data_IF_902377608254
#
_entry.id   IF_902377608254
#
_cell.length_a   1.000
_cell.length_b   1.000
_cell.length_c   1.000
_cell.angle_alpha   90.00
_cell.angle_beta   90.00
_cell.angle_gamma   90.00
#
_symmetry.space_group_name_H-M   'P 1'
#
loop_
_entity.id
_entity.type
_entity.pdbx_description
1 polymer ?
#
# COMPACT_ATOMS: atom_id res chain seq x y z
N UNK A 1 -3.44 7.62 -0.76
CA UNK A 1 -3.06 8.41 -1.55
C UNK A 1 -2.88 9.61 -0.92
N UNK A 2 -3.95 10.26 -1.01
CA UNK A 2 -3.65 11.78 -0.12
C UNK A 2 -3.13 12.17 1.41
N UNK A 3 -3.33 11.20 1.95
CA UNK A 3 -2.92 11.33 3.46
C UNK A 3 -1.23 11.16 3.62
N UNK A 4 -0.84 10.25 2.34
CA UNK A 4 0.46 9.96 2.36
C UNK A 4 1.31 10.20 1.93
N UNK A 5 0.55 11.39 1.24
CA UNK A 5 0.90 12.55 0.47
C UNK A 5 1.94 13.82 1.40
N UNK A 6 1.40 14.02 2.80
CA UNK A 6 1.54 15.03 3.37
C UNK A 6 1.94 14.26 4.91
N UNK A 7 2.79 13.08 5.09
CA UNK A 7 3.15 12.46 5.81
C UNK A 7 1.79 12.73 7.13
N UNK A 8 0.56 12.38 6.96
CA UNK A 8 -0.15 12.27 8.08
C UNK A 8 -0.44 11.19 8.53
N UNK A 9 0.91 10.59 9.28
CA UNK A 9 1.04 9.33 9.69
C UNK A 9 -0.08 9.19 10.81
N UNK A 10 -0.64 9.87 11.46
CA UNK A 10 -1.83 9.46 12.50
C UNK A 10 -3.52 10.15 11.44
N UNK A 11 -4.46 8.82 11.36
CA UNK A 11 -5.36 9.06 10.80
C UNK A 11 -6.60 9.96 11.36
N UNK A 12 -6.51 10.96 12.40
CA UNK A 12 -7.01 11.81 13.22
C UNK A 12 -6.40 13.17 12.40
N UNK A 13 -5.31 13.43 12.39
CA UNK A 13 -4.74 14.38 11.25
C UNK A 13 -5.17 14.25 9.85
N UNK A 14 -4.98 13.31 9.40
CA UNK A 14 -5.47 13.16 7.92
C UNK A 14 -7.13 13.36 8.07
N UNK A 15 -7.71 13.10 8.63
CA UNK A 15 -9.33 13.61 8.52
C UNK A 15 -9.94 15.00 8.81
N UNK A 16 -8.56 15.35 10.06
CA UNK A 16 -8.73 16.87 9.86
C UNK A 16 -8.10 17.70 8.67
N UNK A 17 -6.96 17.05 7.81
CA UNK A 17 -7.20 17.75 6.51
C UNK A 17 -7.72 17.32 5.78
N UNK A 18 -8.60 16.09 5.40
CA UNK A 18 -9.57 16.02 4.53
C UNK A 18 -11.00 17.05 5.12
N UNK A 19 -11.18 17.22 6.15
CA UNK A 19 -12.24 18.71 6.70
C UNK A 19 -11.35 19.51 6.41
N UNK A 20 -10.41 20.29 6.16
CA UNK A 20 -10.21 21.30 5.98
C UNK A 20 -10.26 21.08 4.49
N UNK A 21 -10.02 20.36 3.59
CA UNK A 21 -10.24 20.57 2.48
C UNK A 21 -11.45 20.86 1.98
N UNK A 22 -12.28 20.23 3.09
CA UNK A 22 -13.77 20.09 2.61
C UNK A 22 -14.43 21.63 2.89
N UNK A 23 -13.90 22.12 3.40
CA UNK A 23 -14.21 23.20 4.12
C UNK A 23 -13.61 24.25 3.14
N UNK A 24 -12.72 24.18 2.09
CA UNK A 24 -12.41 24.74 1.24
C UNK A 24 -13.35 24.28 0.01
N UNK A 25 -14.08 23.19 -0.12
CA UNK A 25 -14.55 23.23 -1.45
C UNK A 25 -13.88 22.43 -2.15
N UNK A 26 -12.95 21.90 -1.93
CA UNK A 26 -11.82 21.33 -3.11
C UNK A 26 -12.29 19.63 -2.79
N UNK A 27 -12.56 19.05 -2.06
CA UNK A 27 -13.09 17.71 -1.73
C UNK A 27 -14.50 17.80 -0.81
N UNK A 28 -15.37 16.46 -1.47
CA UNK A 28 -16.66 16.52 -1.03
C UNK A 28 -16.56 15.05 -0.12
N UNK A 29 -16.73 15.16 0.91
CA UNK A 29 -16.70 13.65 2.41
C UNK A 29 -18.20 13.41 2.24
N UNK A 30 -18.45 12.44 1.63
CA UNK A 30 -19.40 11.53 1.75
C UNK A 30 -19.29 10.23 2.59
N UNK A 31 -20.16 10.71 3.91
CA UNK A 31 -20.53 9.89 4.94
C UNK A 31 -21.25 8.64 4.49
N UNK A 32 -20.86 7.56 4.56
CA UNK A 32 -21.85 6.57 4.53
C UNK A 32 -22.28 5.71 5.78
N UNK A 33 -23.24 5.75 6.31
CA UNK A 33 -23.61 5.48 7.54
C UNK A 33 -23.97 4.25 7.23
N UNK A 34 -23.59 3.14 7.88
CA UNK A 34 -23.60 1.93 8.06
C UNK A 34 -24.76 1.83 9.69
N UNK A 35 -25.85 1.05 9.45
CA UNK A 35 -26.63 1.08 10.74
C UNK A 35 -26.55 -0.27 11.53
N UNK A 36 -25.45 -0.85 11.48
CA UNK A 36 -24.81 -2.23 12.43
C UNK A 36 -24.34 -2.13 13.05
N UNK A 37 -23.17 -1.19 12.95
CA UNK A 37 -22.07 -1.19 14.26
C UNK A 37 -21.61 0.63 14.22
N UNK A 38 -21.56 0.87 15.75
CA UNK A 38 -21.41 2.34 15.80
C UNK A 38 -20.09 2.73 15.55
N UNK A 39 -19.17 2.42 15.28
CA UNK A 39 -17.47 2.29 15.09
C UNK A 39 -17.02 2.74 13.66
N UNK A 40 -17.54 2.80 12.29
CA UNK A 40 -17.08 2.67 11.41
C UNK A 40 -18.23 3.74 10.52
N UNK A 41 -17.35 5.06 10.65
CA UNK A 41 -17.87 6.25 9.63
C UNK A 41 -16.43 6.04 8.22
N UNK A 42 -17.15 5.11 7.00
CA UNK A 42 -16.09 5.35 6.51
C UNK A 42 -16.46 6.58 5.83
N UNK A 43 -15.25 7.32 5.68
CA UNK A 43 -15.64 8.64 5.15
C UNK A 43 -14.94 9.18 3.15
N UNK A 44 -15.69 8.73 2.26
CA UNK A 44 -15.44 8.86 1.23
C UNK A 44 -15.05 10.08 1.02
N UNK A 45 -13.63 10.87 0.29
CA UNK A 45 -13.53 11.98 -0.41
C UNK A 45 -13.31 12.03 -1.54
N UNK A 46 -14.43 12.49 -2.32
CA UNK A 46 -14.26 12.44 -3.70
C UNK A 46 -14.30 14.10 -4.26
N UNK A 47 -13.29 14.36 -5.11
CA UNK A 47 -12.99 15.66 -5.95
C UNK A 47 -13.57 15.52 -7.14
N UNK A 48 -14.12 16.87 -7.11
CA UNK A 48 -14.97 17.33 -8.78
C UNK A 48 -14.25 17.16 -9.48
N UNK A 49 -14.69 16.67 -10.71
CA UNK A 49 -13.29 16.25 -11.79
C UNK A 49 -13.14 17.27 -12.21
N UNK A 50 -13.59 18.59 -12.13
CA UNK A 50 -12.91 20.17 -12.98
C UNK A 50 -12.19 20.42 -12.27
N UNK A 51 -11.92 20.21 -10.52
CA UNK A 51 -10.83 20.47 -9.82
C UNK A 51 -9.64 18.95 -10.32
N UNK A 52 -10.18 18.01 -10.09
CA UNK A 52 -8.78 17.03 -10.56
C UNK A 52 -8.33 17.72 -12.07
N UNK A 53 -8.91 17.90 -12.83
CA UNK A 53 -8.51 18.24 -14.84
C UNK A 53 -7.56 19.82 -14.07
N UNK A 54 -8.18 20.62 -13.11
CA UNK A 54 -7.15 21.43 -13.28
C UNK A 54 -5.60 21.07 -12.43
N UNK A 55 -5.52 20.73 -11.17
CA UNK A 55 -4.39 19.94 -10.47
C UNK A 55 -3.93 19.16 -11.41
N UNK A 56 -4.37 18.41 -12.61
CA UNK A 56 -3.49 17.73 -13.95
C UNK A 56 -2.63 18.73 -14.48
N UNK A 57 -3.74 19.48 -15.10
CA UNK A 57 -3.13 21.02 -15.80
C UNK A 57 -2.04 21.47 -15.14
N UNK A 58 -2.33 22.00 -14.17
CA UNK A 58 -1.17 22.99 -13.17
C UNK A 58 0.05 22.11 -13.17
N UNK A 59 -0.38 20.57 -12.84
CA UNK A 59 1.06 19.87 -12.75
C UNK A 59 1.78 19.75 -14.45
N UNK A 60 0.63 19.77 -15.38
CA UNK A 60 1.44 19.84 -16.22
C UNK A 60 2.58 20.74 -17.29
N UNK A 61 2.06 22.13 -16.18
CA UNK A 61 2.94 23.22 -16.67
C UNK A 61 4.71 23.38 -16.08
N UNK A 62 4.72 21.96 -14.82
CA UNK A 62 6.23 22.13 -14.69
C UNK A 62 7.02 20.74 -15.81
N UNK A 63 7.80 20.87 -16.39
CA UNK A 63 8.39 20.14 -16.93
C UNK A 63 8.86 18.54 -16.24
N UNK A 64 8.59 17.45 -16.84
CA UNK A 64 8.51 16.25 -15.68
C UNK A 64 9.49 16.49 -14.81
N UNK A 65 10.80 16.11 -15.21
CA UNK A 65 12.02 16.50 -14.21
C UNK A 65 11.95 17.44 -13.16
N UNK A 66 11.01 18.62 -13.26
CA UNK A 66 10.87 19.01 -12.18
C UNK A 66 9.88 19.05 -11.04
N UNK A 67 8.90 18.28 -11.61
CA UNK A 67 7.58 18.04 -10.83
C UNK A 67 8.04 17.04 -9.87
N UNK A 68 7.86 17.89 -8.44
CA UNK A 68 7.67 17.63 -7.20
C UNK A 68 6.75 16.55 -7.15
N UNK A 69 5.75 15.72 -7.94
CA UNK A 69 4.95 14.55 -7.45
C UNK A 69 4.57 14.32 -8.71
N UNK A 70 4.91 13.10 -9.17
CA UNK A 70 4.48 12.41 -10.37
C UNK A 70 3.63 11.51 -10.16
N UNK A 71 2.33 11.19 -10.73
CA UNK A 71 1.79 9.94 -10.59
C UNK A 71 1.07 9.54 -11.85
N UNK A 72 2.10 8.29 -11.99
CA UNK A 72 1.67 7.63 -13.82
C UNK A 72 0.80 6.52 -13.02
N UNK A 73 -0.22 6.50 -13.81
CA UNK A 73 -1.06 5.55 -14.39
C UNK A 73 -0.57 4.59 -15.45
N UNK A 74 -0.39 3.50 -14.98
CA UNK A 74 0.22 2.20 -16.23
C UNK A 74 -1.08 1.45 -16.46
N UNK A 75 -1.68 1.19 -17.45
CA UNK A 75 -2.27 0.21 -17.84
C UNK A 75 -2.22 -0.92 -18.70
N UNK A 76 -2.40 -1.86 -17.93
CA UNK A 76 -1.17 -3.48 -19.08
C UNK A 76 0.10 -2.62 -18.85
N UNK A 77 0.38 -3.33 -20.34
CA UNK A 77 2.15 -2.87 -20.45
C UNK A 77 1.86 -2.14 -21.07
N UNK A 78 1.36 -0.65 -21.67
CA UNK A 78 1.13 0.50 -22.28
C UNK A 78 2.10 1.42 -21.48
N UNK A 79 3.63 1.10 -21.18
CA UNK A 79 4.28 2.03 -20.69
C UNK A 79 4.56 3.54 -21.70
N UNK A 80 4.99 4.72 -21.21
CA UNK A 80 5.30 5.80 -21.83
C UNK A 80 6.46 5.35 -22.56
N UNK A 81 6.78 5.69 -23.90
CA UNK A 81 8.14 5.94 -24.35
C UNK A 81 9.01 6.27 -23.96
N UNK A 82 9.33 7.18 -23.05
CA UNK A 82 9.96 8.00 -22.37
C UNK A 82 10.96 6.70 -21.64
N UNK A 83 9.85 5.74 -21.33
CA UNK A 83 10.08 4.34 -19.98
C UNK A 83 11.26 3.84 -20.76
N UNK A 84 10.54 3.54 -21.95
CA UNK A 84 11.43 2.39 -22.95
C UNK A 84 12.72 2.91 -23.68
N UNK A 85 13.14 4.46 -24.18
CA UNK A 85 13.90 4.82 -25.02
C UNK A 85 15.09 5.12 -23.82
N UNK A 86 15.43 4.99 -22.78
CA UNK A 86 16.18 5.19 -21.77
C UNK A 86 17.12 6.56 -21.94
N UNK A 87 16.73 6.81 -22.82
CA UNK A 87 16.97 8.57 -22.62
C UNK A 87 16.57 9.34 -21.59
N UNK A 88 16.99 9.57 -20.30
CA UNK A 88 17.06 10.21 -19.25
C UNK A 88 16.97 11.32 -18.76
N UNK A 89 15.82 12.22 -18.78
CA UNK A 89 16.55 13.23 -17.71
C UNK A 89 15.59 12.43 -16.63
N UNK A 90 16.28 12.33 -15.48
CA UNK A 90 16.24 11.58 -14.14
C UNK A 90 15.16 11.63 -13.69
N UNK A 91 14.08 10.70 -13.77
CA UNK A 91 12.65 10.87 -13.11
C UNK A 91 13.05 10.77 -11.93
N UNK A 92 12.22 11.52 -11.69
CA UNK A 92 11.67 12.03 -9.76
C UNK A 92 10.43 11.50 -9.44
N UNK A 93 9.86 10.80 -10.08
CA UNK A 93 8.60 10.22 -9.91
C UNK A 93 8.81 8.96 -8.35
N UNK A 94 7.66 9.86 -7.15
CA UNK A 94 7.82 9.18 -6.02
C UNK A 94 7.07 8.39 -5.76
N UNK A 95 5.41 8.56 -6.77
CA UNK A 95 4.46 7.61 -6.57
C UNK A 95 4.04 6.75 -8.14
N UNK A 96 4.11 5.96 -8.09
CA UNK A 96 3.11 4.78 -9.55
C UNK A 96 2.34 4.29 -9.05
N UNK A 97 1.55 4.43 -10.04
CA UNK A 97 0.04 3.24 -9.95
C UNK A 97 -0.06 2.59 -11.32
N UNK A 98 -0.58 1.42 -11.22
CA UNK A 98 -0.56 0.48 -11.84
C UNK A 98 -1.93 -0.01 -11.77
N UNK A 99 -2.81 -0.38 -13.00
CA UNK A 99 -4.12 -1.15 -12.95
C UNK A 99 -3.62 -1.99 -14.06
N UNK A 100 -4.56 -3.54 -13.70
CA UNK A 100 -4.39 -4.24 -14.68
C UNK A 100 -3.27 -5.04 -15.21
N UNK A 101 -3.08 -6.34 -16.07
CA UNK A 101 -2.11 -7.05 -16.69
C UNK A 101 -0.82 -6.61 -16.91
N UNK A 102 0.03 -5.76 -15.74
CA UNK A 102 1.39 -5.39 -16.19
C UNK A 102 2.08 -6.47 -15.46
N UNK A 103 2.93 -7.04 -16.19
CA UNK A 103 3.85 -8.30 -16.29
C UNK A 103 5.37 -7.95 -16.21
N UNK A 104 5.52 -6.55 -16.74
CA UNK A 104 7.04 -6.13 -17.07
C UNK A 104 7.70 -5.63 -15.35
N UNK A 105 7.85 -6.32 -15.00
CA UNK A 105 7.94 -5.73 -13.32
C UNK A 105 9.57 -5.13 -13.30
N UNK A 106 10.32 -5.43 -14.34
CA UNK A 106 11.89 -5.19 -14.00
C UNK A 106 11.77 -3.78 -14.66
N UNK A 107 11.15 -3.25 -14.98
CA UNK A 107 10.69 -2.05 -15.31
C UNK A 107 10.60 -0.67 -14.24
N UNK A 108 10.16 -1.41 -12.96
CA UNK A 108 9.91 -0.33 -12.07
C UNK A 108 11.37 -0.81 -11.17
N UNK A 109 11.87 -0.86 -11.20
CA UNK A 109 13.54 -0.93 -10.63
C UNK A 109 14.50 0.28 -11.43
N UNK A 110 13.96 0.53 -12.77
CA UNK A 110 15.01 1.71 -13.37
C UNK A 110 14.41 2.72 -12.96
N UNK A 111 13.28 3.38 -12.20
CA UNK A 111 12.97 4.18 -11.66
C UNK A 111 13.49 4.67 -9.77
N UNK A 112 14.62 5.04 -10.05
CA UNK A 112 15.78 5.53 -8.99
C UNK A 112 15.02 5.98 -7.46
N UNK A 113 13.93 6.73 -7.93
CA UNK A 113 13.37 7.91 -7.22
C UNK A 113 11.97 7.25 -6.42
N UNK A 114 11.64 6.19 -6.63
CA UNK A 114 10.33 5.53 -6.70
C UNK A 114 9.94 5.40 -4.86
N UNK A 115 9.09 6.03 -4.41
CA UNK A 115 8.89 5.93 -3.16
C UNK A 115 7.50 5.30 -2.64
N UNK A 116 6.55 4.90 -3.66
CA UNK A 116 5.39 3.83 -3.61
C UNK A 116 4.98 3.72 -4.66
N UNK A 117 4.48 2.67 -4.64
CA UNK A 117 3.89 1.84 -5.43
C UNK A 117 2.34 1.08 -4.66
N UNK A 118 1.53 1.47 -6.46
CA UNK A 118 0.42 1.29 -6.12
C UNK A 118 0.10 0.23 -6.68
N UNK A 119 -0.26 -1.56 -7.18
CA UNK A 119 -0.73 -2.18 -7.98
C UNK A 119 -2.31 -2.17 -7.74
N UNK A 120 -2.90 -2.87 -8.41
CA UNK A 120 -4.45 -3.27 -8.75
C UNK A 120 -4.59 -3.94 -9.63
N UNK A 121 -5.64 -5.21 -9.33
CA UNK A 121 -5.52 -6.25 -10.61
C UNK A 121 -4.47 -6.84 -10.99
N UNK A 122 -2.97 -6.66 -10.53
CA UNK A 122 -1.76 -7.87 -11.26
C UNK A 122 -1.93 -8.49 -10.33
N UNK A 123 -1.54 -9.57 -10.97
CA UNK A 123 -0.48 -11.16 -10.58
C UNK A 123 1.06 -10.84 -10.46
N UNK A 124 1.43 -10.67 -8.98
CA UNK A 124 2.67 -10.14 -8.74
C UNK A 124 4.05 -11.61 -8.92
N UNK A 125 4.84 -11.42 -9.53
CA UNK A 125 5.91 -12.47 -9.50
C UNK A 125 6.21 -12.19 -7.82
N UNK A 126 7.52 -12.81 -7.57
CA UNK A 126 8.38 -12.81 -6.53
C UNK A 126 8.82 -11.33 -6.36
N UNK A 127 8.91 -10.67 -5.39
CA UNK A 127 10.33 -9.31 -5.70
C UNK A 127 11.41 -9.88 -5.24
N UNK A 128 11.50 -11.38 -4.84
CA UNK A 128 12.64 -11.49 -4.22
C UNK A 128 13.93 -12.36 -5.88
N UNK A 129 14.03 -11.51 -6.86
CA UNK A 129 14.59 -11.64 -8.00
C UNK A 129 15.58 -10.84 -7.36
N UNK A 130 17.05 -11.09 -7.78
CA UNK A 130 18.40 -9.76 -8.40
C UNK A 130 17.79 -8.45 -8.76
N UNK A 131 16.90 -8.84 -9.87
CA UNK A 131 16.69 -7.51 -10.65
C UNK A 131 15.61 -6.74 -10.18
N UNK A 132 15.16 -7.13 -9.73
CA UNK A 132 14.29 -6.32 -8.35
C UNK A 132 14.23 -6.05 -7.34
N UNK A 133 15.15 -4.95 -7.42
CA UNK A 133 15.46 -4.07 -6.17
C UNK A 133 14.99 -2.84 -5.91
N UNK A 134 14.69 -2.49 -4.90
CA UNK A 134 13.27 -1.21 -5.24
C UNK A 134 14.55 -0.60 -3.68
N UNK A 135 15.39 0.01 -4.26
CA UNK A 135 16.44 0.80 -2.62
C UNK A 135 15.21 1.91 -2.51
N UNK A 136 14.73 2.71 -2.78
CA UNK A 136 13.67 3.34 -1.62
C UNK A 136 12.51 3.80 -1.67
N UNK A 137 11.93 2.62 -2.09
CA UNK A 137 10.69 1.79 -1.74
C UNK A 137 10.26 2.45 -0.40
N UNK A 138 9.11 3.03 0.10
CA UNK A 138 8.78 3.14 1.46
C UNK A 138 6.91 2.08 1.86
N UNK A 139 6.83 2.56 0.84
CA UNK A 139 5.22 1.97 1.15
C UNK A 139 5.13 0.98 -0.58
N UNK A 140 4.18 0.57 -0.39
CA UNK A 140 3.18 -0.94 -1.29
C UNK A 140 2.01 -1.00 -0.94
N UNK A 141 0.85 -1.06 -1.63
CA UNK A 141 -0.02 -0.88 -1.66
C UNK A 141 -0.72 -1.72 -2.57
N UNK A 142 -1.45 -2.97 -2.80
CA UNK A 142 -1.65 -4.30 -3.27
C UNK A 142 -3.30 -4.20 -3.21
N UNK A 143 -4.10 -4.02 -3.88
CA UNK A 143 -5.57 -3.99 -4.49
C UNK A 143 -5.95 -5.31 -5.64
N UNK A 144 -6.83 -6.02 -5.03
CA UNK A 144 -7.53 -6.97 -5.81
C UNK A 144 -6.26 -7.95 -6.51
N UNK A 145 -4.83 -7.90 -5.60
CA UNK A 145 -3.63 -8.62 -6.69
C UNK A 145 -3.90 -9.94 -5.89
N UNK A 146 -3.28 -10.93 -7.28
CA UNK A 146 -2.85 -11.97 -6.54
C UNK A 146 -1.34 -12.16 -6.36
N UNK A 147 -1.21 -12.24 -4.90
CA UNK A 147 0.14 -12.16 -4.20
C UNK A 147 0.81 -13.67 -3.56
N UNK A 148 0.29 -14.64 -3.45
CA UNK A 148 0.63 -15.87 -3.08
C UNK A 148 2.09 -16.31 -3.28
N UNK A 149 2.93 -15.59 -3.97
CA UNK A 149 3.73 -15.55 -4.84
C UNK A 149 5.13 -14.46 -4.31
N UNK A 150 4.47 -13.25 -4.35
CA UNK A 150 4.75 -11.90 -4.30
C UNK A 150 6.54 -12.12 -3.05
N UNK A 151 5.97 -12.81 -2.12
CA UNK A 151 6.93 -12.22 -0.86
C UNK A 151 7.77 -13.75 -1.09
N UNK A 152 7.64 -14.78 -1.67
CA UNK A 152 8.36 -15.98 -1.34
C UNK A 152 9.82 -15.74 -1.83
N UNK A 153 10.46 -16.36 -0.89
CA UNK A 153 11.97 -16.54 -1.28
C UNK A 153 12.44 -16.90 -2.41
N UNK A 154 13.28 -16.25 -3.30
CA UNK A 154 13.93 -16.58 -4.69
C UNK A 154 15.55 -16.64 -4.08
N UNK A 155 16.28 -15.27 -5.10
CA UNK A 155 17.29 -15.73 -5.22
C UNK A 155 18.34 -14.86 -4.45
N UNK A 156 17.67 -13.67 -3.85
CA UNK A 156 17.68 -13.22 -2.54
C UNK A 156 16.51 -13.08 -1.55
N UNK A 157 17.22 -12.31 -0.16
CA UNK A 157 15.97 -12.19 0.58
C UNK A 157 14.73 -10.76 0.51
N UNK A 158 13.65 -11.01 0.65
CA UNK A 158 12.39 -9.55 1.02
C UNK A 158 13.09 -8.53 1.19
N UNK A 159 14.07 -9.21 2.87
CA UNK A 159 14.53 -7.44 3.11
C UNK A 159 15.80 -7.06 2.40
N UNK A 160 16.15 -7.56 1.51
CA UNK A 160 17.28 -7.33 0.45
C UNK A 160 16.49 -6.18 -0.93
N UNK A 161 15.73 -6.72 -1.44
CA UNK A 161 14.43 -6.32 -2.28
C UNK A 161 13.84 -5.22 -1.67
N UNK A 162 13.64 -4.90 -0.66
CA UNK A 162 12.52 -4.13 -0.10
C UNK A 162 13.17 -3.52 1.17
N UNK A 163 14.40 -2.96 1.50
CA UNK A 163 15.19 -2.68 2.18
C UNK A 163 14.91 -1.17 3.02
N UNK A 164 13.85 -0.36 2.17
CA UNK A 164 13.24 0.85 2.94
C UNK A 164 11.67 0.69 3.09
N UNK A 165 11.16 -0.42 3.31
CA UNK A 165 9.79 -0.66 3.26
C UNK A 165 9.51 0.09 4.21
N UNK A 166 8.39 0.98 4.93
CA UNK A 166 7.47 1.23 5.92
C UNK A 166 6.50 1.24 6.52
N UNK A 167 5.98 0.98 4.93
CA UNK A 167 4.24 0.58 4.88
C UNK A 167 3.92 -0.66 3.95
N UNK A 168 3.16 -1.42 4.42
CA UNK A 168 2.40 -2.71 3.54
C UNK A 168 0.82 -2.33 3.31
N UNK A 169 0.30 -2.20 2.88
CA UNK A 169 -1.42 -2.31 2.34
C UNK A 169 -1.66 -3.37 1.12
N UNK A 170 -2.24 -3.67 1.92
CA UNK A 170 -2.92 -5.03 0.88
C UNK A 170 -4.66 -5.76 1.32
N UNK A 171 -5.34 -5.26 0.13
CA UNK A 171 -6.60 -5.45 0.11
C UNK A 171 -7.35 -5.78 -0.81
N UNK A 172 -8.22 -6.71 -0.60
CA UNK A 172 -8.90 -7.80 -1.54
C UNK A 172 -8.36 -8.68 -2.19
N UNK A 173 -7.31 -9.49 -1.13
CA UNK A 173 -5.94 -10.56 -1.66
C UNK A 173 -7.16 -11.80 -1.84
N UNK A 174 -7.50 -11.83 -3.21
CA UNK A 174 -7.83 -13.76 -3.50
C UNK A 174 -7.53 -14.88 -3.41
N UNK A 175 -6.01 -14.72 -2.36
CA UNK A 175 -4.90 -15.79 -2.77
C UNK A 175 -4.21 -15.41 -1.26
N UNK A 176 -4.44 -14.77 -0.72
CA UNK A 176 -3.79 -14.62 0.33
C UNK A 176 -4.13 -15.62 1.87
N UNK A 177 -3.43 -17.19 2.05
CA UNK A 177 -4.00 -17.63 3.04
C UNK A 177 -3.48 -17.53 3.72
N UNK A 178 -2.04 -17.23 4.08
CA UNK A 178 -1.16 -17.42 5.35
C UNK A 178 -0.07 -15.77 4.64
N UNK A 179 -0.11 -14.66 5.85
CA UNK A 179 0.87 -13.92 5.63
C UNK A 179 2.35 -14.31 5.55
N UNK A 180 3.13 -14.03 4.62
CA UNK A 180 4.09 -14.73 4.50
C UNK A 180 4.69 -14.31 5.22
N UNK A 181 6.08 -15.55 5.86
CA UNK A 181 7.28 -15.45 7.30
C UNK A 181 8.14 -13.82 6.38
N UNK A 182 8.58 -13.83 5.52
CA UNK A 182 9.26 -12.84 5.07
C UNK A 182 8.97 -11.43 4.89
N UNK A 183 7.76 -11.15 5.14
CA UNK A 183 7.42 -9.66 5.41
C UNK A 183 7.89 -9.46 6.71
N UNK A 184 8.06 -9.96 7.62
CA UNK A 184 8.43 -9.68 9.09
C UNK A 184 9.92 -10.09 9.10
N UNK A 185 11.23 -10.05 7.98
CA UNK A 185 11.66 -9.44 8.40
C UNK A 185 12.82 -8.05 7.99
N UNK A 186 11.26 -7.34 7.21
CA UNK A 186 11.36 -5.70 7.34
C UNK A 186 11.21 -5.12 7.93
N UNK A 187 12.20 -5.16 8.87
CA UNK A 187 12.47 -4.47 10.26
C UNK A 187 12.08 -2.78 10.62
N UNK A 188 12.13 -1.78 9.02
CA UNK A 188 11.54 -1.18 9.20
C UNK A 188 10.20 -0.56 8.77
N UNK A 189 9.16 -1.83 8.95
CA UNK A 189 7.94 -1.72 8.59
C UNK A 189 7.72 -0.86 10.18
N UNK A 190 6.59 0.02 9.96
CA UNK A 190 5.91 0.47 10.90
C UNK A 190 4.23 0.65 10.59
N UNK A 191 3.82 0.42 9.54
CA UNK A 191 2.57 -0.33 9.25
C UNK A 191 2.15 -1.37 8.26
N UNK A 192 1.53 -2.22 8.98
CA UNK A 192 0.69 -3.50 8.03
C UNK A 192 -0.78 -3.12 7.98
N UNK A 193 -1.40 -3.22 7.36
CA UNK A 193 -2.76 -2.93 6.83
C UNK A 193 -3.28 -4.65 5.83
N UNK A 194 -4.05 -5.25 6.35
CA UNK A 194 -4.56 -6.38 5.38
C UNK A 194 -6.22 -5.87 5.51
N UNK A 195 -6.90 -6.30 3.99
CA UNK A 195 -8.25 -5.54 4.78
C UNK A 195 -8.75 -6.45 3.48
N UNK A 196 -10.39 -7.03 3.85
CA UNK A 196 -11.08 -7.79 2.86
C UNK A 196 -10.49 -8.89 2.28
N UNK A 197 -9.16 -9.67 2.76
CA UNK A 197 -8.21 -10.59 2.00
C UNK A 197 -9.36 -12.41 3.20
N UNK A 198 -10.17 -12.31 2.35
CA UNK A 198 -11.41 -13.56 2.88
C UNK A 198 -10.96 -14.48 3.03
N UNK A 199 -9.66 -15.18 2.74
CA UNK A 199 -9.06 -16.27 2.45
C UNK A 199 -7.87 -16.68 3.48
N UNK A 200 -7.36 -15.25 4.03
CA UNK A 200 -6.38 -15.12 5.16
C UNK A 200 -6.81 -15.81 6.64
N UNK A 201 -6.33 -16.74 7.03
CA UNK A 201 -6.36 -18.13 7.21
C UNK A 201 -5.40 -17.59 9.21
N UNK A 202 -4.56 -17.31 9.02
CA UNK A 202 -3.07 -17.17 10.05
C UNK A 202 -2.02 -15.89 9.49
N UNK A 203 -1.51 -15.14 10.44
CA UNK A 203 -0.41 -15.15 10.25
C UNK A 203 0.87 -15.92 10.41
N UNK A 204 1.54 -15.80 10.21
CA UNK A 204 3.18 -16.25 10.59
C UNK A 204 3.57 -17.16 11.35
N UNK A 205 4.53 -17.74 11.98
CA UNK A 205 4.46 -17.78 13.66
C UNK A 205 5.05 -16.87 14.04
N UNK A 206 4.69 -17.47 15.71
CA UNK A 206 4.95 -16.34 16.58
C UNK A 206 6.46 -16.29 16.74
N UNK A 207 7.11 -16.64 16.50
CA UNK A 207 8.54 -16.30 16.37
C UNK A 207 9.12 -15.08 15.71
N UNK A 208 8.35 -14.71 14.63
CA UNK A 208 8.53 -14.26 13.62
C UNK A 208 7.75 -12.76 13.47
N UNK A 209 6.73 -12.52 14.11
CA UNK A 209 5.79 -11.67 14.88
C UNK A 209 6.94 -10.65 15.54
N UNK A 210 7.72 -11.20 16.63
CA UNK A 210 8.34 -10.41 16.91
C UNK A 210 9.27 -9.74 16.56
N UNK A 211 10.21 -9.88 15.41
CA UNK A 211 10.66 -9.13 14.66
C UNK A 211 10.22 -7.84 14.19
N UNK A 212 9.40 -7.50 14.03
CA UNK A 212 9.03 -5.92 13.92
C UNK A 212 8.77 -5.08 14.57
N UNK A 213 9.99 -4.98 15.08
CA UNK A 213 10.53 -3.48 16.76
C UNK A 213 9.55 -2.47 16.31
N UNK A 214 9.53 -2.25 14.90
CA UNK A 214 9.45 -1.35 14.84
C UNK A 214 7.66 -0.51 14.07
N UNK A 215 6.85 -1.84 14.54
CA UNK A 215 5.12 -2.06 14.12
C UNK A 215 4.60 -0.59 14.91
N UNK A 216 3.91 0.31 14.41
CA UNK A 216 3.02 1.09 15.10
C UNK A 216 1.59 0.60 14.73
N UNK A 217 1.69 0.44 13.58
CA UNK A 217 -0.31 -0.05 13.11
C UNK A 217 0.02 -1.61 12.45
N UNK A 218 -1.01 -2.16 13.17
CA UNK A 218 -1.40 -3.16 12.40
C UNK A 218 -2.92 -3.98 12.43
N UNK A 219 -3.59 -3.43 11.17
CA UNK A 219 -4.75 -3.65 10.62
C UNK A 219 -4.89 -5.00 9.95
N UNK A 220 -6.00 -5.41 10.48
CA UNK A 220 -6.56 -6.84 10.18
C UNK A 220 -7.87 -6.53 10.12
N UNK A 221 -8.83 -6.27 9.29
CA UNK A 221 -10.32 -6.11 8.76
C UNK A 221 -10.69 -6.61 8.28
N UNK A 222 -12.14 -7.11 8.58
CA UNK A 222 -12.83 -8.26 7.40
C UNK A 222 -12.19 -9.41 7.15
N UNK A 223 -11.23 -9.98 7.50
CA UNK A 223 -10.32 -11.43 7.34
C UNK A 223 -11.28 -12.06 8.15
N UNK A 224 -12.34 -12.36 7.55
CA UNK A 224 -13.10 -13.45 8.51
C UNK A 224 -13.21 -14.78 8.31
N UNK A 225 -12.12 -15.66 7.87
CA UNK A 225 -11.47 -16.49 8.43
C UNK A 225 -10.31 -16.76 9.52
N UNK A 226 -9.69 -15.69 9.46
CA UNK A 226 -8.45 -15.81 10.13
C UNK A 226 -8.82 -16.14 11.84
N UNK A 227 -8.30 -17.19 12.41
CA UNK A 227 -8.68 -17.80 13.42
C UNK A 227 -7.95 -17.53 14.71
N UNK A 228 -6.91 -16.89 15.12
CA UNK A 228 -6.23 -16.44 15.80
C UNK A 228 -4.86 -15.37 15.42
N UNK A 229 -4.90 -15.07 16.75
CA UNK A 229 -4.08 -13.82 16.38
C UNK A 229 -2.20 -14.36 17.76
N UNK A 230 -1.49 -14.65 16.75
CA UNK A 230 -0.07 -15.27 17.77
C UNK A 230 0.09 -14.53 19.22
N UNK A 231 0.28 -15.01 19.69
CA UNK A 231 0.57 -14.34 21.55
C UNK A 231 1.65 -13.82 21.65
N UNK A 232 2.95 -14.20 20.26
CA UNK A 232 3.92 -12.92 20.69
C UNK A 232 3.86 -11.91 20.11
N UNK A 233 2.11 -11.25 19.61
CA UNK A 233 2.20 -9.73 19.35
C UNK A 233 2.41 -8.84 20.61
N UNK A 234 2.27 -9.14 22.03
CA UNK A 234 2.43 -8.69 22.89
C UNK A 234 3.96 -8.18 23.06
N UNK A 235 5.23 -8.99 22.15
CA UNK A 235 6.33 -7.99 22.15
C UNK A 235 6.80 -6.91 20.92
N UNK A 236 5.47 -6.49 20.52
CA UNK A 236 5.52 -5.48 19.55
C UNK A 236 5.60 -4.15 20.45
N UNK A 237 6.69 -3.62 21.32
CA UNK A 237 6.66 -2.46 22.30
C UNK A 237 5.80 -0.93 21.47
N UNK A 238 6.54 -1.02 20.36
CA UNK A 238 5.80 0.24 19.57
C UNK A 238 4.32 0.38 19.31
N UNK A 239 3.39 -0.92 18.63
CA UNK A 239 2.36 -1.05 18.38
C UNK A 239 1.51 -0.20 19.21
N UNK A 240 0.79 0.94 18.32
CA UNK A 240 -0.23 1.32 18.68
C UNK A 240 -1.66 1.38 18.42
N UNK A 241 -1.86 1.01 17.46
CA UNK A 241 -3.08 0.58 16.56
C UNK A 241 -3.32 -0.52 16.46
N UNK A 242 -3.93 -1.84 17.02
CA UNK A 242 -4.46 -3.07 16.67
C UNK A 242 -6.00 -2.52 16.22
N UNK A 243 -6.08 -2.97 15.11
CA UNK A 243 -7.41 -3.04 14.10
C UNK A 243 -7.81 -4.45 14.05
N UNK A 244 -8.83 -5.57 14.51
CA UNK A 244 -9.06 -6.80 14.34
C UNK A 244 -10.52 -7.18 13.62
N UNK A 245 -10.97 -5.50 13.51
CA UNK A 245 -12.75 -5.53 13.39
C UNK A 245 -13.18 -6.39 12.23
N UNK A 246 -14.50 -7.15 12.36
CA UNK A 246 -15.07 -7.69 11.29
C UNK A 246 -14.26 -9.40 11.37
N UNK A 247 -13.17 -9.45 11.50
CA UNK A 247 -12.12 -10.81 11.41
C UNK A 247 -12.72 -12.10 12.32
N UNK A 248 -13.82 -11.87 12.64
CA UNK A 248 -14.20 -12.89 13.21
C UNK A 248 -15.69 -13.67 12.76
N UNK A 249 -15.88 -14.59 12.43
CA UNK A 249 -16.97 -15.40 12.13
C UNK A 249 -18.11 -15.52 13.58
N UNK A 250 -18.94 -14.60 13.70
CA UNK A 250 -19.70 -14.12 14.84
C UNK A 250 -20.51 -16.10 14.67
N UNK A 251 -20.32 -16.58 15.52
CA UNK A 251 -20.50 -18.34 15.27
C UNK A 251 -22.32 -17.67 15.79
N UNK A 252 -23.28 -18.09 15.08
CA UNK A 252 -24.67 -18.09 15.42
C UNK A 252 -25.48 -19.58 15.38
#
# INVERSE_FOLDING_TARGET
MWMELYKLDEEAYAVAKIQELSNMNLVDLVVTRNYLSSCYNHHFAMQHDLLRKLAIHQSDLEPLEQRKRQVLEICANNVPDWWMEQKQPSISSRLLSISTEFSNFSLLTSVPNLKRIRLEQVSIPSFAFTNMKFENLQKLSLFTCNIGQAFSTSTIQVSEALPKLEEINIDYSNDLIELPAEIFYLIKLKKISITNCHKLIALPRPREIGKLVNLEILRLSSCIKLLELPYTIGGLHKLRILDISECLETER
#
